data_IF_038258417776
#
_entry.id   IF_038258417776
#
_cell.length_a   1.000
_cell.length_b   1.000
_cell.length_c   1.000
_cell.angle_alpha   90.00
_cell.angle_beta   90.00
_cell.angle_gamma   90.00
#
_symmetry.space_group_name_H-M   'P 1'
#
loop_
_entity.id
_entity.type
_entity.pdbx_description
1 polymer ?
#
# COMPACT_ATOMS: atom_id res chain seq x y z
N UNK A 1 19.35 -28.68 -2.39
CA UNK A 1 18.44 -29.37 -1.45
C UNK A 1 18.32 -27.81 -0.20
N UNK A 2 19.57 -27.65 0.48
CA UNK A 2 19.01 -27.06 2.02
C UNK A 2 19.52 -25.64 1.39
N UNK A 3 20.57 -25.35 0.28
CA UNK A 3 20.94 -23.65 -0.28
C UNK A 3 19.30 -23.14 -0.74
N UNK A 4 18.27 -24.01 -1.67
CA UNK A 4 17.81 -23.47 -2.07
C UNK A 4 16.62 -23.17 -1.07
N UNK A 5 16.76 -23.63 0.04
CA UNK A 5 15.36 -23.25 1.28
C UNK A 5 15.93 -22.73 2.00
N UNK A 6 17.36 -22.40 1.98
CA UNK A 6 17.75 -20.82 2.77
C UNK A 6 16.93 -20.07 1.99
N UNK A 7 17.64 -19.79 1.19
CA UNK A 7 17.12 -19.00 0.13
C UNK A 7 15.52 -18.74 0.08
N UNK A 8 14.56 -19.39 0.07
CA UNK A 8 13.18 -19.55 0.01
C UNK A 8 12.89 -18.72 1.20
N UNK A 9 13.49 -18.98 2.50
CA UNK A 9 13.54 -18.14 3.85
C UNK A 9 14.10 -16.96 4.02
N UNK A 10 15.36 -16.97 3.01
CA UNK A 10 15.45 -14.98 3.19
C UNK A 10 14.75 -14.38 2.26
N UNK A 11 13.84 -14.75 1.41
CA UNK A 11 13.14 -14.07 0.40
C UNK A 11 11.60 -14.12 1.07
N UNK A 12 11.27 -15.10 1.84
CA UNK A 12 9.96 -14.62 2.84
C UNK A 12 10.25 -13.52 3.78
N UNK A 13 11.37 -13.83 4.63
CA UNK A 13 11.90 -13.13 5.72
C UNK A 13 11.70 -11.33 5.34
N UNK A 14 12.80 -11.53 3.89
CA UNK A 14 12.64 -9.99 3.33
C UNK A 14 11.24 -9.36 3.02
N UNK A 15 10.75 -10.33 2.59
CA UNK A 15 9.09 -9.98 1.89
C UNK A 15 8.24 -9.31 3.25
N UNK A 16 7.91 -10.32 4.23
CA UNK A 16 7.32 -9.92 5.25
C UNK A 16 7.93 -8.20 6.18
N UNK A 17 9.61 -8.14 6.45
CA UNK A 17 9.90 -6.82 6.51
C UNK A 17 9.56 -6.05 5.97
N UNK A 18 9.28 -5.92 4.76
CA UNK A 18 9.24 -5.15 3.44
C UNK A 18 7.65 -4.37 3.89
N UNK A 19 6.85 -5.67 4.09
CA UNK A 19 5.21 -5.93 4.27
C UNK A 19 5.09 -4.93 5.61
N UNK A 20 5.80 -5.27 6.99
CA UNK A 20 5.87 -4.59 7.79
C UNK A 20 6.56 -2.68 7.59
N UNK A 21 7.74 -2.57 7.18
CA UNK A 21 7.87 -1.19 6.74
C UNK A 21 6.97 -0.55 6.05
N UNK A 22 6.33 -1.06 5.04
CA UNK A 22 5.26 -0.47 4.39
C UNK A 22 3.84 0.07 5.64
N UNK A 23 3.59 -1.44 6.15
CA UNK A 23 2.40 -0.85 7.28
C UNK A 23 2.51 0.38 8.27
N UNK A 24 3.69 0.47 8.75
CA UNK A 24 4.17 1.40 9.98
C UNK A 24 4.39 2.85 8.97
N UNK A 25 4.87 3.09 7.15
CA UNK A 25 4.68 4.00 6.85
C UNK A 25 3.16 4.64 6.66
N UNK A 26 2.28 3.49 6.39
CA UNK A 26 1.05 3.65 5.93
C UNK A 26 0.41 4.60 7.50
N UNK A 27 0.50 3.61 8.69
CA UNK A 27 -0.52 4.53 9.54
C UNK A 27 0.42 5.59 10.05
N UNK A 28 1.43 5.77 10.00
CA UNK A 28 2.42 7.02 10.14
C UNK A 28 1.53 8.35 9.25
N UNK A 29 1.19 7.98 8.11
CA UNK A 29 0.44 8.59 6.99
C UNK A 29 -1.12 9.16 7.68
N UNK A 30 -1.51 8.13 8.01
CA UNK A 30 -2.88 7.93 8.25
C UNK A 30 -2.68 8.94 9.48
N UNK A 31 -1.88 8.91 10.48
CA UNK A 31 -1.69 9.97 11.84
C UNK A 31 -1.83 11.14 11.60
N UNK A 32 -0.83 11.54 10.25
CA UNK A 32 -0.34 12.80 9.63
C UNK A 32 -2.07 13.55 8.71
N UNK A 33 -2.63 12.55 8.20
CA UNK A 33 -3.83 12.86 7.47
C UNK A 33 -4.63 13.30 8.32
N UNK A 34 -5.49 12.60 9.51
CA UNK A 34 -6.12 12.34 10.12
C UNK A 34 -6.29 13.36 11.29
N UNK A 35 -4.71 13.65 11.38
CA UNK A 35 -4.79 14.80 12.66
C UNK A 35 -5.59 16.11 12.83
N UNK A 36 -6.20 15.97 14.09
CA UNK A 36 -7.15 17.56 14.31
C UNK A 36 -6.06 18.79 14.38
N UNK A 37 -5.98 19.76 13.74
CA UNK A 37 -5.43 20.80 13.84
C UNK A 37 -5.93 22.21 14.51
N UNK A 38 -7.18 21.80 14.93
CA UNK A 38 -8.00 22.97 15.69
C UNK A 38 -7.46 23.03 17.24
N UNK A 39 -6.60 22.00 17.69
CA UNK A 39 -6.21 21.83 18.95
C UNK A 39 -4.73 21.94 18.96
N UNK A 40 -4.28 22.54 18.48
CA UNK A 40 -2.53 22.34 17.66
C UNK A 40 -1.74 23.82 18.01
N UNK A 41 -0.73 23.91 18.33
CA UNK A 41 -0.09 25.27 18.23
C UNK A 41 0.30 25.54 16.92
N UNK A 42 0.45 26.84 16.36
CA UNK A 42 1.06 27.45 15.08
C UNK A 42 2.11 26.47 14.16
N UNK A 43 2.87 26.10 15.52
CA UNK A 43 4.30 25.21 14.98
C UNK A 43 3.78 23.78 14.60
N UNK A 44 3.02 22.98 15.41
CA UNK A 44 2.52 21.98 15.18
C UNK A 44 1.41 22.07 14.06
N UNK A 45 0.59 22.74 13.84
CA UNK A 45 -0.52 23.17 12.77
C UNK A 45 0.50 22.98 11.41
N UNK A 46 1.75 23.91 10.93
CA UNK A 46 2.42 24.03 10.54
C UNK A 46 3.27 22.60 9.85
N UNK A 47 3.81 22.26 10.82
CA UNK A 47 4.29 20.96 10.36
C UNK A 47 3.14 19.87 9.87
N UNK A 48 1.74 19.44 10.66
CA UNK A 48 0.92 18.75 10.08
C UNK A 48 0.77 18.86 8.73
N UNK A 49 0.53 20.57 8.43
CA UNK A 49 -0.02 21.08 7.00
C UNK A 49 1.14 20.33 5.83
N UNK A 50 2.17 20.92 6.01
CA UNK A 50 3.72 20.52 5.67
C UNK A 50 3.47 18.85 5.16
N UNK A 51 3.90 18.18 6.21
CA UNK A 51 3.61 16.85 5.84
C UNK A 51 2.42 15.99 5.14
N UNK A 52 0.82 16.94 4.88
CA UNK A 52 0.44 16.73 4.60
C UNK A 52 -0.10 16.84 2.88
N UNK A 53 0.90 17.88 2.36
CA UNK A 53 1.27 18.71 1.30
C UNK A 53 2.53 17.26 0.77
N UNK A 54 2.99 16.76 1.23
CA UNK A 54 4.09 16.12 1.21
C UNK A 54 3.38 14.74 0.99
N UNK A 55 2.76 14.50 1.47
CA UNK A 55 1.72 13.47 1.08
C UNK A 55 1.12 12.92 -0.06
N UNK A 56 0.87 14.20 0.17
CA UNK A 56 -0.23 14.11 -1.56
C UNK A 56 0.26 14.31 -2.34
N UNK A 57 1.74 15.04 -2.53
CA UNK A 57 2.46 15.10 -3.77
C UNK A 57 2.88 13.73 -4.07
N UNK A 58 3.72 12.92 -2.99
CA UNK A 58 3.84 11.32 -2.84
C UNK A 58 3.15 10.24 -3.45
N UNK A 59 1.72 10.96 -3.54
CA UNK A 59 0.92 9.83 -4.19
C UNK A 59 0.48 10.53 -5.15
N UNK A 60 0.64 12.04 -5.82
CA UNK A 60 0.35 12.07 -6.95
C UNK A 60 1.41 11.72 -7.73
N UNK A 61 2.79 11.75 -7.30
CA UNK A 61 3.99 11.59 -8.20
C UNK A 61 3.95 9.75 -8.73
N UNK A 62 3.22 8.98 -7.64
CA UNK A 62 2.72 7.46 -8.02
C UNK A 62 1.87 7.42 -8.99
N UNK A 63 1.00 8.01 -9.15
CA UNK A 63 0.04 7.91 -10.12
C UNK A 63 0.68 8.76 -11.42
N UNK A 64 1.38 9.65 -11.34
CA UNK A 64 1.63 9.95 -13.01
C UNK A 64 2.87 8.97 -12.96
N UNK A 65 3.52 8.44 -12.15
CA UNK A 65 4.39 7.47 -12.49
C UNK A 65 4.29 5.83 -12.45
N UNK A 66 2.99 5.59 -12.60
CA UNK A 66 2.76 4.53 -12.68
C UNK A 66 1.05 4.25 -12.61
N UNK A 67 0.26 4.28 -13.95
CA UNK A 67 -0.71 3.21 -14.52
C UNK A 67 -0.54 2.52 -15.27
N UNK A 68 0.38 1.76 -15.07
CA UNK A 68 0.20 0.18 -15.76
C UNK A 68 -0.09 -0.97 -14.67
N UNK A 69 -1.82 -0.60 -14.55
CA UNK A 69 -2.14 -1.51 -13.62
C UNK A 69 -2.75 -2.26 -14.75
N UNK A 70 -2.02 -4.37 -14.85
CA UNK A 70 -2.29 -4.98 -15.43
C UNK A 70 -2.81 -5.69 -14.22
N UNK A 71 -4.96 -5.47 -14.77
CA UNK A 71 -5.56 -5.68 -14.34
C UNK A 71 -6.40 -6.51 -14.97
N UNK A 72 -5.39 -7.74 -14.43
CA UNK A 72 -5.93 -9.09 -15.04
C UNK A 72 -6.76 -9.64 -14.28
N UNK A 73 -8.24 -9.25 -14.24
CA UNK A 73 -8.87 -9.56 -13.85
C UNK A 73 -9.93 -10.87 -14.10
N UNK A 74 -9.56 -12.32 -13.79
CA UNK A 74 -9.87 -13.03 -14.20
C UNK A 74 -11.67 -13.28 -13.50
N UNK A 75 -12.32 -12.63 -14.38
CA UNK A 75 -13.93 -12.70 -13.86
C UNK A 75 -14.77 -13.70 -15.41
N UNK A 76 -15.47 -14.55 -15.60
CA UNK A 76 -16.62 -15.09 -16.63
C UNK A 76 -15.75 -16.37 -16.63
N UNK A 77 -16.23 -17.33 -16.76
CA UNK A 77 -17.68 -17.60 -17.31
C UNK A 77 -18.12 -18.75 -16.46
N UNK A 78 -19.68 -18.50 -16.02
CA UNK A 78 -20.07 -19.42 -15.35
C UNK A 78 -21.16 -19.65 -16.80
N UNK A 79 -20.86 -21.44 -17.20
CA UNK A 79 -21.91 -22.00 -17.84
C UNK A 79 -22.25 -23.54 -17.08
N UNK A 80 -23.19 -23.05 -16.04
CA UNK A 80 -24.17 -23.86 -15.47
C UNK A 80 -25.77 -24.32 -16.84
N UNK A 81 -25.72 -25.07 -17.46
CA UNK A 81 -27.04 -25.71 -18.19
C UNK A 81 -26.30 -26.80 -19.09
N UNK A 82 -26.59 -27.72 -19.97
CA UNK A 82 -28.07 -28.51 -19.92
C UNK A 82 -27.87 -29.98 -19.60
N UNK A 83 -28.53 -30.61 -18.72
CA UNK A 83 -29.33 -31.86 -18.84
C UNK A 83 -29.44 -32.93 -20.01
N UNK A 84 -28.87 -34.02 -19.36
CA UNK A 84 -29.63 -35.42 -19.27
C UNK A 84 -30.06 -35.48 -20.71
N UNK A 85 -29.32 -36.52 -22.06
CA UNK A 85 -30.15 -37.28 -22.55
C UNK A 85 -28.36 -38.43 -22.81
#
# INVERSE_FOLDING_TARGET
MKAEEHRKRDQRWKAEKELEERKLLWEQEQKIIFCDTSVLDETQKAYVIAMRKHIASAKEALVKGGVSTNEQGSGGDAEEAESLM
#
